data_IF_876592160031
#
_entry.id   IF_876592160031
#
_cell.length_a   1.000
_cell.length_b   1.000
_cell.length_c   1.000
_cell.angle_alpha   90.00
_cell.angle_beta   90.00
_cell.angle_gamma   90.00
#
_symmetry.space_group_name_H-M   'P 1'
#
loop_
_entity.id
_entity.type
_entity.pdbx_description
1 polymer ?
#
# COMPACT_ATOMS: atom_id res chain seq x y z
N UNK A 1 -52.45 -12.17 33.11
CA UNK A 1 -50.96 -12.41 32.65
C UNK A 1 -50.48 -13.47 31.35
N UNK A 2 -51.50 -14.75 31.34
CA UNK A 2 -51.63 -15.66 29.92
C UNK A 2 -51.57 -14.84 28.63
N UNK A 3 -52.78 -13.80 28.43
CA UNK A 3 -52.70 -13.10 27.56
C UNK A 3 -51.56 -12.45 27.05
N UNK A 4 -51.06 -12.09 27.30
CA UNK A 4 -49.80 -11.17 27.34
C UNK A 4 -48.58 -11.77 26.93
N UNK A 5 -48.28 -12.93 27.86
CA UNK A 5 -47.31 -13.94 27.17
C UNK A 5 -47.51 -14.52 25.63
N UNK A 6 -48.94 -14.74 25.09
CA UNK A 6 -49.68 -15.40 23.73
C UNK A 6 -49.11 -13.99 23.17
N UNK A 7 -50.06 -12.72 23.37
CA UNK A 7 -49.37 -11.64 22.36
C UNK A 7 -48.36 -11.50 21.78
N UNK A 8 -47.22 -11.30 22.85
CA UNK A 8 -45.77 -11.42 22.68
C UNK A 8 -45.22 -12.73 21.72
N UNK A 9 -45.34 -13.23 22.35
CA UNK A 9 -45.09 -14.64 21.19
C UNK A 9 -45.85 -14.45 20.02
N UNK A 10 -46.96 -14.45 19.86
CA UNK A 10 -47.42 -14.29 18.32
C UNK A 10 -47.16 -12.92 17.33
N UNK A 11 -46.32 -12.02 18.41
CA UNK A 11 -46.13 -10.72 18.03
C UNK A 11 -44.61 -10.84 17.43
N UNK A 12 -43.97 -11.79 18.43
CA UNK A 12 -42.26 -12.27 18.43
C UNK A 12 -42.34 -13.13 16.93
N UNK A 13 -43.42 -14.41 16.64
CA UNK A 13 -43.51 -15.05 15.68
C UNK A 13 -43.73 -14.28 14.28
N UNK A 14 -44.55 -13.12 14.20
CA UNK A 14 -44.98 -12.61 13.23
C UNK A 14 -44.08 -11.52 12.74
N UNK A 15 -42.97 -10.92 13.67
CA UNK A 15 -41.78 -10.19 13.77
C UNK A 15 -40.85 -11.24 12.98
N UNK A 16 -40.55 -12.14 13.07
CA UNK A 16 -39.89 -13.59 12.46
C UNK A 16 -40.37 -14.01 11.05
N UNK A 17 -41.64 -13.71 10.93
CA UNK A 17 -41.93 -14.17 9.67
C UNK A 17 -42.06 -12.90 8.31
N UNK A 18 -41.87 -11.71 9.12
CA UNK A 18 -41.87 -10.27 8.06
C UNK A 18 -39.78 -10.68 7.58
N UNK A 19 -39.51 -11.76 7.10
CA UNK A 19 -38.21 -11.77 6.16
C UNK A 19 -38.82 -10.70 4.93
N UNK A 20 -38.00 -9.82 5.39
CA UNK A 20 -37.93 -8.57 4.70
C UNK A 20 -37.12 -8.41 3.27
N UNK A 21 -37.42 -8.66 2.40
CA UNK A 21 -36.77 -9.25 1.02
C UNK A 21 -36.04 -7.76 0.91
N UNK A 22 -34.36 -8.46 1.16
CA UNK A 22 -33.51 -7.00 0.97
C UNK A 22 -33.58 -7.03 -0.86
N UNK A 23 -34.11 -7.70 -1.60
CA UNK A 23 -34.01 -7.68 -3.14
C UNK A 23 -35.13 -6.49 -4.14
N UNK A 24 -35.58 -5.86 -2.87
CA UNK A 24 -37.09 -5.39 -3.72
C UNK A 24 -36.56 -4.08 -4.46
N UNK A 25 -35.49 -3.80 -3.60
CA UNK A 25 -35.33 -2.28 -4.98
C UNK A 25 -34.24 -2.13 -6.17
N UNK A 26 -34.02 -3.82 -6.03
CA UNK A 26 -33.48 -4.19 -7.29
C UNK A 26 -34.48 -3.89 -8.81
N UNK A 27 -33.95 -3.85 -9.93
CA UNK A 27 -34.12 -3.90 -11.30
C UNK A 27 -34.72 -5.18 -11.90
N UNK A 28 -35.04 -5.55 -12.83
CA UNK A 28 -35.45 -7.20 -13.76
C UNK A 28 -34.06 -7.35 -14.53
N UNK A 29 -33.00 -8.59 -13.77
CA UNK A 29 -31.73 -8.97 -14.39
C UNK A 29 -30.96 -8.23 -13.16
N UNK A 30 -31.28 -7.31 -12.32
CA UNK A 30 -29.73 -7.30 -11.33
C UNK A 30 -30.30 -8.56 -9.88
N UNK A 31 -28.96 -8.50 -9.47
CA UNK A 31 -28.85 -9.55 -8.47
C UNK A 31 -27.69 -8.67 -7.84
N UNK A 32 -28.12 -9.08 -5.99
CA UNK A 32 -27.25 -8.45 -5.13
C UNK A 32 -26.45 -9.15 -5.12
N UNK A 33 -24.87 -9.34 -4.43
CA UNK A 33 -24.28 -9.86 -3.96
C UNK A 33 -24.41 -10.12 -2.53
N UNK A 34 -24.52 -10.77 -2.17
CA UNK A 34 -24.81 -11.34 -0.64
C UNK A 34 -23.69 -11.88 -0.17
N UNK A 35 -22.38 -12.47 -0.62
CA UNK A 35 -20.92 -12.77 0.18
C UNK A 35 -20.47 -13.17 -0.61
N UNK A 36 -18.83 -13.00 -0.46
CA UNK A 36 -17.85 -13.47 -0.87
C UNK A 36 -17.30 -14.47 0.05
N UNK A 37 -16.80 -15.78 -1.16
CA UNK A 37 -16.29 -17.09 0.25
C UNK A 37 -15.09 -16.75 -0.45
N UNK A 38 -13.98 -17.47 0.25
CA UNK A 38 -12.30 -17.67 -0.32
C UNK A 38 -12.19 -18.74 0.62
N UNK A 39 -11.56 -19.82 -0.04
CA UNK A 39 -10.75 -20.88 -0.01
C UNK A 39 -9.72 -21.05 -0.52
N UNK A 40 -8.47 -21.44 0.15
CA UNK A 40 -7.74 -21.30 0.26
C UNK A 40 -6.80 -22.94 0.07
N UNK A 41 -5.79 -23.43 -1.15
CA UNK A 41 -5.72 -24.74 -0.85
C UNK A 41 -3.87 -24.90 -0.80
N UNK A 42 -3.55 -25.56 -0.87
CA UNK A 42 -1.76 -25.92 -0.92
C UNK A 42 -1.33 -25.65 0.08
N UNK A 43 -1.79 -24.71 0.84
CA UNK A 43 -0.89 -23.92 2.33
C UNK A 43 -2.40 -23.68 3.24
N UNK A 44 -2.82 -24.34 3.90
CA UNK A 44 -3.42 -24.11 5.36
C UNK A 44 -3.13 -22.83 6.18
N UNK A 45 -1.89 -22.81 6.64
CA UNK A 45 -1.47 -21.41 7.08
C UNK A 45 -1.72 -20.45 6.11
N UNK A 46 -1.98 -20.35 5.14
CA UNK A 46 -2.02 -18.78 4.52
C UNK A 46 -3.41 -17.80 5.00
N UNK A 47 -2.98 -16.77 5.51
CA UNK A 47 -3.62 -15.94 5.79
C UNK A 47 -4.80 -15.20 4.84
N UNK A 48 -5.98 -15.65 4.42
CA UNK A 48 -6.95 -15.40 3.60
C UNK A 48 -6.92 -13.33 3.74
N UNK A 49 -6.79 -12.92 4.92
CA UNK A 49 -7.12 -11.34 4.82
C UNK A 49 -5.66 -10.86 4.02
N UNK A 50 -4.61 -11.40 3.65
CA UNK A 50 -3.94 -10.78 2.51
C UNK A 50 -4.74 -11.04 0.85
N UNK A 51 -5.85 -11.93 1.00
CA UNK A 51 -6.31 -11.54 -0.45
C UNK A 51 -7.36 -10.69 -0.14
N UNK A 52 -8.40 -10.85 0.33
CA UNK A 52 -9.58 -9.78 0.69
C UNK A 52 -9.45 -8.04 0.14
N UNK A 53 -7.86 -7.53 -0.21
CA UNK A 53 -8.02 -6.38 -0.34
C UNK A 53 -8.12 -6.11 -1.78
N UNK A 54 -8.03 -7.39 -2.25
CA UNK A 54 -7.75 -7.52 -3.48
C UNK A 54 -8.91 -8.01 -4.44
N UNK A 55 -10.47 -8.20 -3.76
CA UNK A 55 -11.34 -8.86 -4.45
C UNK A 55 -12.19 -7.09 -4.62
N UNK A 56 -12.41 -6.49 -5.68
CA UNK A 56 -12.84 -5.73 -6.23
C UNK A 56 -14.26 -5.20 -5.54
N UNK A 57 -15.27 -6.20 -5.82
CA UNK A 57 -16.40 -6.33 -5.21
C UNK A 57 -16.35 -6.83 -3.63
N UNK A 58 -16.82 -6.08 -2.44
CA UNK A 58 -17.39 -6.71 -1.44
C UNK A 58 -18.74 -5.93 -0.83
N UNK A 59 -19.09 -7.57 -0.54
CA UNK A 59 -20.45 -7.46 0.29
C UNK A 59 -20.62 -6.59 1.36
N UNK A 60 -21.92 -6.13 1.39
CA UNK A 60 -22.07 -5.15 2.69
C UNK A 60 -21.72 -5.90 3.97
N UNK A 61 -21.02 -5.28 5.14
CA UNK A 61 -20.55 -5.96 6.15
C UNK A 61 -21.95 -6.04 7.05
N UNK A 62 -21.79 -6.96 7.68
CA UNK A 62 -23.43 -7.38 8.67
C UNK A 62 -22.82 -7.20 10.00
N UNK A 63 -23.27 -5.83 10.71
CA UNK A 63 -23.00 -5.13 12.01
C UNK A 63 -23.26 -5.66 12.64
N UNK A 64 -24.47 -6.91 13.28
CA UNK A 64 -24.94 -7.49 14.01
C UNK A 64 -25.41 -8.73 14.16
N UNK A 65 -24.28 -9.62 14.41
CA UNK A 65 -25.11 -11.37 14.60
C UNK A 65 -26.01 -12.10 12.99
N UNK A 66 -24.88 -11.48 11.69
CA UNK A 66 -25.16 -11.51 10.76
C UNK A 66 -26.53 -11.17 10.10
N UNK A 67 -26.82 -10.16 10.53
CA UNK A 67 -28.25 -9.16 10.68
C UNK A 67 -27.56 -7.67 9.92
N UNK A 68 -27.93 -7.02 8.87
CA UNK A 68 -27.49 -5.64 8.57
C UNK A 68 -28.46 -5.07 8.45
N UNK A 69 -28.63 -4.26 9.65
CA UNK A 69 -29.78 -3.18 9.97
C UNK A 69 -30.22 -2.08 9.01
N UNK A 70 -28.59 -1.76 8.40
CA UNK A 70 -28.72 -0.42 7.59
C UNK A 70 -28.97 -0.83 6.07
N UNK A 71 -28.69 -1.89 5.42
CA UNK A 71 -29.71 -2.63 4.35
C UNK A 71 -31.01 -2.31 4.60
N UNK A 72 -31.69 -3.27 5.40
CA UNK A 72 -33.07 -2.96 5.54
C UNK A 72 -33.67 -1.58 5.65
N UNK A 73 -32.82 -0.98 6.29
CA UNK A 73 -33.53 0.80 6.37
C UNK A 73 -33.62 1.37 4.64
N UNK A 74 -32.62 1.24 4.06
CA UNK A 74 -32.76 1.49 2.45
C UNK A 74 -33.78 0.42 1.76
N UNK A 75 -34.84 -0.35 2.35
CA UNK A 75 -35.03 -0.92 1.61
C UNK A 75 -37.15 -0.07 2.11
N UNK A 76 -37.06 0.77 2.84
CA UNK A 76 -38.08 1.43 3.30
C UNK A 76 -38.21 2.73 2.90
N UNK A 77 -37.14 3.14 1.74
CA UNK A 77 -37.42 4.24 0.70
C UNK A 77 -39.08 4.40 0.29
N UNK A 78 -39.96 5.10 0.50
CA UNK A 78 -41.18 5.56 -0.38
C UNK A 78 -41.28 5.61 -1.95
N UNK A 79 -40.14 6.79 -2.20
CA UNK A 79 -40.03 7.06 -3.11
C UNK A 79 -40.79 8.54 -3.57
N UNK A 80 -40.73 9.04 -2.17
CA UNK A 80 -41.77 10.24 -2.51
C UNK A 80 -41.03 11.60 -2.23
N UNK A 81 -39.67 11.50 -2.01
CA UNK A 81 -38.61 12.03 -2.22
C UNK A 81 -38.80 13.20 -0.84
N UNK A 82 -39.14 12.47 0.30
CA UNK A 82 -39.76 13.69 1.34
C UNK A 82 -38.23 13.66 2.77
N UNK A 83 -38.68 14.02 3.74
CA UNK A 83 -37.43 14.35 4.81
C UNK A 83 -37.15 12.82 5.87
N UNK A 84 -38.09 11.72 5.05
CA UNK A 84 -38.01 10.55 5.84
C UNK A 84 -36.82 9.76 4.58
N UNK A 85 -37.29 9.78 3.57
CA UNK A 85 -36.21 9.14 2.47
C UNK A 85 -34.99 9.55 2.73
N UNK A 86 -34.51 11.26 2.49
CA UNK A 86 -33.31 12.07 2.99
C UNK A 86 -32.97 11.20 3.94
N UNK A 87 -33.22 10.86 5.39
CA UNK A 87 -32.90 10.16 6.67
C UNK A 87 -32.92 9.06 6.11
N UNK A 88 -32.98 7.59 5.49
CA UNK A 88 -33.15 6.57 5.15
C UNK A 88 -31.79 6.55 4.11
N UNK A 89 -31.43 7.35 2.88
CA UNK A 89 -30.54 7.62 2.64
C UNK A 89 -29.36 7.66 3.15
N UNK A 90 -29.26 8.73 4.54
CA UNK A 90 -28.54 9.08 5.15
C UNK A 90 -27.75 7.95 6.08
N UNK A 91 -28.85 6.94 6.56
CA UNK A 91 -28.47 6.04 7.38
C UNK A 91 -28.34 4.45 6.52
N UNK A 92 -28.51 4.09 5.52
CA UNK A 92 -29.32 3.12 5.30
C UNK A 92 -28.00 3.01 3.85
N UNK A 93 -26.96 1.97 3.87
CA UNK A 93 -26.34 1.17 2.83
C UNK A 93 -27.21 0.55 1.64
N UNK A 94 -26.64 1.09 0.40
CA UNK A 94 -27.33 0.56 -0.71
C UNK A 94 -26.65 -1.16 -0.95
N UNK A 95 -27.98 -1.64 -1.82
CA UNK A 95 -27.09 -3.07 -2.09
C UNK A 95 -26.29 -3.13 -3.08
N UNK A 96 -25.17 -4.05 -2.34
CA UNK A 96 -24.15 -4.13 -3.78
C UNK A 96 -24.77 -5.09 -4.97
N UNK A 97 -24.92 -4.24 -5.89
CA UNK A 97 -24.87 -5.00 -7.39
C UNK A 97 -24.32 -6.42 -7.61
N UNK A 98 -24.09 -7.35 -7.78
CA UNK A 98 -23.63 -8.18 -8.56
C UNK A 98 -23.20 -8.53 -9.76
N UNK A 99 -21.28 -8.04 -10.03
CA UNK A 99 -21.21 -7.22 -11.03
C UNK A 99 -20.50 -8.42 -11.80
N UNK A 100 -20.45 -8.93 -13.37
CA UNK A 100 -19.88 -10.74 -13.39
C UNK A 100 -18.35 -9.68 -13.77
N UNK A 101 -18.04 -8.52 -14.29
CA UNK A 101 -16.32 -8.25 -14.38
C UNK A 101 -15.69 -8.32 -13.02
N UNK A 102 -16.51 -7.48 -12.60
CA UNK A 102 -15.78 -7.04 -11.19
C UNK A 102 -15.21 -8.63 -10.83
N UNK A 103 -15.92 -9.33 -11.13
CA UNK A 103 -15.29 -11.12 -10.38
C UNK A 103 -13.89 -11.08 -11.15
N UNK A 104 -14.08 -11.35 -12.34
CA UNK A 104 -12.58 -11.53 -13.38
C UNK A 104 -11.36 -10.55 -12.61
N UNK A 105 -12.03 -9.55 -12.75
CA UNK A 105 -11.24 -8.30 -12.02
C UNK A 105 -10.41 -8.96 -10.93
N UNK A 106 -11.25 -9.28 -9.91
CA UNK A 106 -10.74 -9.80 -8.71
C UNK A 106 -10.09 -11.15 -8.79
N UNK A 107 -10.18 -11.98 -9.76
CA UNK A 107 -9.72 -13.03 -10.29
C UNK A 107 -8.22 -12.94 -10.55
N UNK A 108 -7.85 -11.59 -11.58
CA UNK A 108 -6.69 -11.34 -12.27
C UNK A 108 -5.86 -10.52 -10.92
N UNK A 109 -6.58 -9.27 -10.16
CA UNK A 109 -5.83 -9.08 -8.54
C UNK A 109 -5.43 -9.98 -8.09
N UNK A 110 -5.95 -11.17 -7.53
CA UNK A 110 -5.34 -11.87 -7.02
C UNK A 110 -4.67 -12.29 -7.32
N UNK A 111 -4.86 -12.94 -8.38
CA UNK A 111 -3.38 -13.91 -8.99
C UNK A 111 -2.19 -12.76 -9.34
N UNK A 112 -2.16 -11.94 -9.50
CA UNK A 112 -1.38 -10.87 -9.45
C UNK A 112 -0.61 -10.87 -8.08
N UNK A 113 -1.25 -10.24 -7.07
CA UNK A 113 -1.08 -10.59 -6.24
C UNK A 113 -0.22 -11.55 -5.10
N UNK A 114 -0.72 -12.78 -5.33
CA UNK A 114 -0.47 -13.91 -4.98
C UNK A 114 1.71 -14.50 -5.75
N UNK A 115 1.43 -13.77 -6.96
CA UNK A 115 2.27 -13.89 -7.68
C UNK A 115 3.64 -12.56 -6.63
N UNK A 116 2.83 -11.20 -7.21
CA UNK A 116 4.06 -10.64 -5.41
C UNK A 116 4.23 -11.00 -4.08
N UNK A 117 3.70 -11.80 -3.60
CA UNK A 117 3.92 -12.33 -2.47
C UNK A 117 4.60 -13.94 -2.64
N UNK A 118 5.16 -14.25 -3.92
CA UNK A 118 6.40 -15.34 -4.33
C UNK A 118 5.51 -16.52 -4.40
N UNK A 119 3.85 -16.78 -4.30
CA UNK A 119 3.53 -17.60 -5.19
C UNK A 119 2.81 -17.90 -6.10
N UNK A 120 4.02 -18.19 -7.24
CA UNK A 120 4.30 -18.29 -8.65
C UNK A 120 3.36 -19.32 -9.40
N UNK A 121 2.49 -19.09 -10.19
CA UNK A 121 1.36 -19.91 -11.23
C UNK A 121 0.58 -20.49 -9.95
N UNK A 122 0.07 -19.82 -8.90
CA UNK A 122 -1.23 -19.78 -8.37
C UNK A 122 -2.20 -19.43 -9.30
N UNK A 123 -3.38 -20.20 -9.04
CA UNK A 123 -4.47 -20.51 -9.78
C UNK A 123 -5.60 -20.27 -9.13
N UNK A 124 -6.70 -18.98 -9.84
CA UNK A 124 -7.90 -18.70 -8.88
C UNK A 124 -9.18 -18.57 -9.59
N UNK A 125 -9.82 -19.18 -9.67
CA UNK A 125 -11.36 -19.40 -9.58
C UNK A 125 -12.03 -19.30 -9.35
N UNK A 126 -13.67 -19.03 -9.86
CA UNK A 126 -14.92 -18.01 -9.09
C UNK A 126 -16.09 -18.91 -9.06
N UNK A 127 -16.63 -19.50 -8.56
CA UNK A 127 -17.80 -20.48 -8.48
C UNK A 127 -18.96 -19.28 -8.44
N UNK A 128 -20.34 -19.48 -8.94
CA UNK A 128 -21.32 -18.21 -8.58
C UNK A 128 -22.22 -19.07 -8.26
N UNK A 129 -23.08 -19.35 -6.84
CA UNK A 129 -24.19 -19.46 -6.42
C UNK A 129 -25.61 -18.60 -6.96
N UNK A 130 -25.98 -18.36 -7.59
CA UNK A 130 -27.78 -18.15 -7.52
C UNK A 130 -28.84 -18.33 -6.69
N UNK A 131 -29.10 -17.44 -5.99
CA UNK A 131 -30.31 -18.27 -5.30
C UNK A 131 -31.39 -17.00 -5.32
N UNK A 132 -32.71 -17.03 -6.11
CA UNK A 132 -33.76 -15.86 -5.96
C UNK A 132 -32.76 -14.75 -6.50
N UNK A 133 -32.63 -13.52 -6.66
CA UNK A 133 -32.36 -12.21 -7.00
C UNK A 133 -30.81 -12.08 -5.39
N UNK A 134 -30.32 -13.29 -5.08
CA UNK A 134 -29.06 -12.91 -4.56
C UNK A 134 -28.10 -13.98 -5.45
N UNK A 135 -27.08 -13.41 -5.08
CA UNK A 135 -25.41 -14.05 -5.91
C UNK A 135 -24.13 -14.29 -4.84
N UNK A 136 -23.73 -15.23 -4.32
CA UNK A 136 -22.73 -15.94 -3.59
C UNK A 136 -21.72 -15.51 -4.73
N UNK A 137 -20.50 -15.61 -4.02
CA UNK A 137 -19.36 -15.62 -5.50
C UNK A 137 -18.21 -16.71 -3.93
N UNK A 138 -18.16 -17.94 -4.58
CA UNK A 138 -16.77 -18.73 -4.11
C UNK A 138 -15.37 -18.58 -4.81
N UNK A 139 -14.62 -18.25 -4.17
CA UNK A 139 -13.45 -17.90 -4.75
C UNK A 139 -12.78 -19.17 -4.37
N UNK A 140 -11.75 -19.84 -5.49
CA UNK A 140 -10.88 -21.15 -4.95
C UNK A 140 -9.56 -20.71 -5.69
N UNK A 141 -8.62 -20.38 -4.46
CA UNK A 141 -7.49 -20.10 -4.88
C UNK A 141 -6.78 -21.02 -4.90
N UNK A 142 -6.00 -21.83 -5.47
CA UNK A 142 -5.16 -22.78 -5.67
C UNK A 142 -3.55 -21.86 -5.13
N UNK A 143 -2.56 -22.07 -4.00
CA UNK A 143 -1.54 -21.43 -4.00
C UNK A 143 -0.46 -22.15 -5.09
N UNK A 144 0.30 -21.43 -6.04
CA UNK A 144 1.54 -21.83 -6.34
C UNK A 144 2.40 -22.11 -5.42
N UNK A 145 3.68 -21.96 -6.46
CA UNK A 145 5.43 -22.66 -5.97
C UNK A 145 5.82 -21.41 -5.48
N UNK A 146 6.70 -21.39 -4.18
CA UNK A 146 7.21 -20.82 -3.90
C UNK A 146 9.04 -20.81 -4.11
N UNK A 147 9.76 -20.19 -4.56
CA UNK A 147 11.15 -20.44 -4.53
C UNK A 147 12.23 -19.81 -3.88
N UNK A 148 12.83 -21.15 -2.59
CA UNK A 148 14.06 -20.31 -2.18
C UNK A 148 15.08 -19.50 -2.86
N UNK A 149 15.44 -18.71 -2.56
CA UNK A 149 16.61 -17.85 -2.89
C UNK A 149 18.01 -19.02 -2.52
N UNK A 150 18.58 -19.48 -3.68
CA UNK A 150 19.91 -20.18 -3.17
C UNK A 150 21.21 -19.37 -3.29
N UNK A 151 20.81 -18.54 -4.19
CA UNK A 151 22.45 -17.70 -4.08
C UNK A 151 21.59 -15.68 -4.17
N UNK A 152 22.60 -14.93 -4.00
CA UNK A 152 22.47 -13.50 -4.52
C UNK A 152 23.57 -13.16 -4.65
N UNK A 153 23.70 -12.25 -6.37
CA UNK A 153 24.58 -11.88 -6.78
C UNK A 153 24.56 -10.79 -7.12
N UNK A 154 25.34 -9.36 -6.57
CA UNK A 154 25.29 -7.93 -6.59
C UNK A 154 25.92 -7.19 -7.95
N UNK A 155 25.66 -6.68 -8.65
CA UNK A 155 26.23 -6.39 -9.96
C UNK A 155 25.86 -4.70 -9.99
N UNK A 156 26.84 -4.22 -9.37
CA UNK A 156 27.46 -2.51 -8.84
C UNK A 156 28.17 -1.58 -9.82
N UNK A 157 27.83 -0.61 -9.76
CA UNK A 157 28.18 0.59 -10.37
C UNK A 157 29.82 0.87 -9.78
N UNK A 158 30.69 1.50 -10.13
CA UNK A 158 32.08 1.49 -9.59
C UNK A 158 32.15 2.58 -9.08
N UNK A 159 32.45 2.67 -7.56
CA UNK A 159 32.84 3.89 -7.37
C UNK A 159 32.08 3.51 -5.43
N UNK A 160 31.86 5.03 -4.93
CA UNK A 160 32.04 4.94 -3.28
C UNK A 160 30.28 4.37 -3.11
N UNK A 161 29.60 4.14 -4.08
CA UNK A 161 27.73 3.30 -3.67
C UNK A 161 28.27 2.33 -3.63
N UNK A 162 29.12 1.45 -4.49
CA UNK A 162 29.18 -0.01 -4.06
C UNK A 162 29.88 -0.47 -2.72
N UNK A 163 31.11 0.74 -2.38
CA UNK A 163 31.72 0.08 -1.01
C UNK A 163 30.10 0.36 0.16
N UNK A 164 29.75 1.34 0.02
CA UNK A 164 28.52 1.79 0.95
C UNK A 164 27.32 0.76 1.23
N UNK A 165 27.10 0.36 0.19
CA UNK A 165 26.35 -0.90 -0.10
C UNK A 165 26.65 -1.95 0.31
N UNK A 166 27.73 -2.28 0.03
CA UNK A 166 28.43 -3.62 -0.13
C UNK A 166 28.83 -4.05 1.82
N UNK A 167 29.31 -2.29 2.68
CA UNK A 167 29.07 -2.23 4.23
C UNK A 167 27.78 -2.84 5.20
N UNK A 168 26.70 -2.62 3.90
CA UNK A 168 25.58 -2.38 4.82
C UNK A 168 24.63 -4.04 4.15
N UNK A 169 25.07 -4.72 3.31
CA UNK A 169 24.90 -6.41 3.34
C UNK A 169 24.65 -7.00 4.29
N UNK A 170 25.64 -7.33 5.64
CA UNK A 170 24.72 -7.67 6.83
C UNK A 170 23.63 -7.42 6.91
N UNK A 171 23.18 -6.22 7.06
CA UNK A 171 21.84 -6.01 7.17
C UNK A 171 20.86 -6.16 7.00
N UNK A 172 20.91 -6.38 5.61
CA UNK A 172 19.51 -7.23 4.42
C UNK A 172 18.66 -8.12 5.50
N UNK A 173 17.69 -7.66 4.75
CA UNK A 173 16.31 -8.28 5.66
C UNK A 173 16.16 -9.30 4.57
N UNK A 174 16.23 -9.53 3.06
CA UNK A 174 16.53 -10.68 2.21
C UNK A 174 17.85 -11.28 2.15
N UNK A 175 17.51 -12.80 2.36
CA UNK A 175 18.84 -13.38 2.61
C UNK A 175 18.88 -15.12 1.92
N UNK A 176 19.90 -15.32 1.41
CA UNK A 176 19.72 -16.93 1.06
C UNK A 176 19.15 -17.69 2.24
N UNK A 177 17.94 -18.76 1.20
CA UNK A 177 16.89 -19.31 2.08
C UNK A 177 15.64 -18.75 2.06
N UNK A 178 15.52 -17.49 2.32
CA UNK A 178 14.23 -16.77 2.28
C UNK A 178 13.30 -17.36 0.59
N UNK A 179 12.20 -17.00 0.80
CA UNK A 179 11.22 -17.50 -0.26
C UNK A 179 11.65 -15.95 -1.80
N UNK A 180 11.80 -16.25 -2.61
CA UNK A 180 11.43 -15.04 -3.65
C UNK A 180 10.33 -14.54 -3.73
N UNK A 181 10.11 -13.20 -3.04
CA UNK A 181 8.85 -12.36 -3.62
C UNK A 181 9.04 -10.76 -3.68
N UNK A 182 8.33 -10.45 -4.67
CA UNK A 182 8.75 -9.23 -4.81
C UNK A 182 8.51 -8.02 -3.60
N UNK A 183 6.98 -8.33 -2.90
CA UNK A 183 7.17 -8.04 -1.35
C UNK A 183 8.58 -7.53 -1.08
N UNK A 184 9.13 -8.78 -0.46
CA UNK A 184 10.54 -8.43 0.13
C UNK A 184 11.35 -7.74 -0.57
N UNK A 185 11.65 -8.02 -1.61
CA UNK A 185 13.01 -7.23 -2.60
C UNK A 185 12.38 -6.17 -2.76
N UNK A 186 11.16 -5.52 -2.94
CA UNK A 186 10.78 -4.15 -2.60
C UNK A 186 11.30 -3.12 -1.88
N UNK A 187 10.97 -4.17 0.10
CA UNK A 187 10.80 -3.70 1.03
C UNK A 187 12.26 -3.17 1.44
N UNK A 188 13.66 -4.15 0.81
CA UNK A 188 14.86 -4.36 1.04
C UNK A 188 15.00 -3.05 0.24
N UNK A 189 14.70 -2.83 -1.29
CA UNK A 189 15.35 -2.17 -1.89
C UNK A 189 15.27 -0.34 -0.69
N UNK A 190 14.10 -0.01 -0.72
CA UNK A 190 13.52 0.63 0.01
C UNK A 190 14.52 1.25 1.54
N UNK A 191 14.95 0.38 2.29
CA UNK A 191 16.05 -0.18 3.11
C UNK A 191 17.04 0.36 2.83
N UNK A 192 17.63 -0.27 1.55
CA UNK A 192 18.38 0.22 1.12
C UNK A 192 18.31 1.82 0.57
N UNK A 193 17.70 1.78 0.04
CA UNK A 193 17.66 3.63 -0.27
C UNK A 193 17.75 4.36 0.48
N UNK A 194 17.29 3.74 1.64
CA UNK A 194 17.44 4.97 3.02
C UNK A 194 18.81 4.85 3.20
N UNK A 195 19.53 3.89 3.34
CA UNK A 195 21.17 4.03 4.04
C UNK A 195 22.14 4.77 3.32
N UNK A 196 21.43 4.28 1.58
CA UNK A 196 22.49 5.41 0.35
C UNK A 196 21.97 6.80 0.72
N UNK A 197 21.04 7.11 0.87
CA UNK A 197 20.31 8.68 1.14
C UNK A 197 21.21 9.13 2.34
N UNK A 198 21.34 8.49 3.18
CA UNK A 198 21.95 8.39 4.28
C UNK A 198 23.56 8.94 4.51
N UNK A 199 24.37 7.84 3.35
CA UNK A 199 25.71 7.70 3.10
C UNK A 199 26.38 9.11 2.16
N UNK A 200 24.96 9.76 1.58
CA UNK A 200 25.35 10.81 1.15
C UNK A 200 24.78 11.12 -0.68
N UNK A 201 23.94 9.86 -0.76
CA UNK A 201 23.60 9.71 -2.47
C UNK A 201 22.20 10.54 -2.56
N UNK A 202 22.59 11.88 -2.85
CA UNK A 202 21.62 12.50 -2.81
C UNK A 202 20.00 12.22 -3.89
N UNK A 203 18.62 12.13 -3.67
CA UNK A 203 18.05 11.64 -4.96
C UNK A 203 18.02 10.19 -5.43
N UNK A 204 18.80 9.70 -4.57
CA UNK A 204 18.46 7.42 -4.83
C UNK A 204 17.17 7.29 -4.23
N UNK A 205 16.80 6.58 -4.95
CA UNK A 205 15.43 5.54 -5.05
C UNK A 205 15.44 4.36 -5.74
N UNK A 206 14.51 3.88 -4.60
CA UNK A 206 14.60 2.41 -5.08
C UNK A 206 14.46 2.34 -6.56
N UNK A 207 13.92 3.23 -7.38
CA UNK A 207 13.40 2.79 -8.98
C UNK A 207 15.02 2.77 -9.93
N UNK A 208 15.95 2.97 -9.13
CA UNK A 208 17.65 2.48 -9.59
C UNK A 208 17.74 1.04 -9.23
N UNK A 209 17.25 0.15 -8.25
CA UNK A 209 17.37 -1.24 -8.05
C UNK A 209 16.60 -2.15 -9.74
N UNK A 210 17.23 -2.88 -9.79
CA UNK A 210 16.75 -4.28 -10.92
C UNK A 210 17.21 -5.75 -10.29
N UNK A 211 16.34 -6.66 -11.01
CA UNK A 211 16.21 -7.49 -10.54
C UNK A 211 16.22 -8.83 -11.23
N UNK A 212 16.92 -9.82 -11.33
CA UNK A 212 16.45 -11.19 -11.95
C UNK A 212 16.69 -11.94 -11.67
N UNK A 213 15.49 -13.25 -11.97
CA UNK A 213 15.44 -13.73 -11.01
C UNK A 213 15.50 -15.32 -11.81
N UNK A 214 16.42 -16.34 -11.82
CA UNK A 214 16.61 -17.48 -12.90
C UNK A 214 16.15 -18.43 -11.65
N UNK A 215 15.11 -19.21 -12.02
CA UNK A 215 14.55 -19.79 -11.28
C UNK A 215 14.98 -21.71 -12.27
N UNK A 216 15.40 -21.18 -13.28
CA UNK A 216 15.49 -22.23 -14.56
C UNK A 216 17.08 -23.12 -14.24
N UNK A 217 17.89 -22.77 -13.63
CA UNK A 217 19.37 -22.92 -13.79
C UNK A 217 19.43 -23.89 -12.48
N UNK A 218 18.63 -23.90 -11.50
CA UNK A 218 18.27 -24.53 -10.24
C UNK A 218 17.07 -25.48 -10.15
N UNK A 219 16.98 -26.74 -10.21
CA UNK A 219 15.30 -26.79 -9.73
C UNK A 219 14.82 -26.53 -8.81
N UNK A 220 13.86 -26.14 -8.68
CA UNK A 220 13.22 -25.12 -7.46
C UNK A 220 13.83 -24.29 -6.43
N UNK A 221 14.77 -23.44 -7.36
CA UNK A 221 15.11 -22.51 -6.24
C UNK A 221 15.54 -21.59 -7.22
N UNK A 222 15.64 -19.92 -6.63
CA UNK A 222 15.80 -19.13 -7.77
C UNK A 222 17.45 -18.33 -7.30
N UNK A 223 18.07 -18.27 -8.34
CA UNK A 223 19.29 -17.19 -7.96
C UNK A 223 18.85 -15.81 -8.54
N UNK A 224 19.36 -15.00 -7.68
CA UNK A 224 18.95 -13.33 -7.53
C UNK A 224 20.24 -12.70 -7.91
N UNK A 225 19.98 -12.26 -9.03
CA UNK A 225 20.77 -11.14 -9.65
C UNK A 225 20.25 -9.65 -9.05
N UNK A 226 21.22 -9.17 -8.23
CA UNK A 226 20.44 -7.66 -7.99
C UNK A 226 21.66 -6.40 -8.28
N UNK A 227 20.64 -5.41 -9.27
CA UNK A 227 21.75 -4.77 -10.00
C UNK A 227 21.54 -3.23 -9.58
N UNK A 228 22.14 -1.94 -9.49
CA UNK A 228 21.92 -1.16 -9.26
C UNK A 228 22.59 -0.16 -10.40
N UNK A 229 21.16 0.18 -11.13
CA UNK A 229 22.11 1.35 -12.62
C UNK A 229 22.14 2.41 -12.44
N UNK A 230 22.43 3.11 -12.92
CA UNK A 230 22.83 4.39 -12.73
C UNK A 230 21.48 5.50 -13.82
N UNK A 231 20.88 4.52 -14.26
CA UNK A 231 19.62 5.35 -14.91
C UNK A 231 18.00 4.58 -14.16
N UNK A 232 17.05 5.50 -14.09
CA UNK A 232 16.48 4.84 -13.58
C UNK A 232 15.00 3.90 -14.80
N UNK A 233 14.49 3.37 -14.76
CA UNK A 233 13.64 2.55 -15.15
C UNK A 233 12.70 3.05 -16.71
N UNK A 234 12.66 4.48 -16.48
CA UNK A 234 12.35 4.97 -17.43
C UNK A 234 13.54 5.96 -18.46
N UNK A 235 14.35 5.37 -17.82
CA UNK A 235 15.70 6.22 -18.60
C UNK A 235 16.90 4.80 -19.21
N UNK A 236 17.36 5.52 -20.25
CA UNK A 236 18.47 4.55 -21.22
C UNK A 236 19.68 4.71 -20.42
N UNK A 237 20.57 3.35 -20.80
CA UNK A 237 22.01 3.86 -20.89
C UNK A 237 22.32 5.32 -20.89
N UNK A 238 22.30 5.92 -21.86
CA UNK A 238 22.80 7.07 -22.25
C UNK A 238 22.42 7.78 -21.58
N UNK A 239 21.26 8.05 -20.44
CA UNK A 239 21.00 8.72 -19.55
C UNK A 239 21.62 8.82 -18.54
N UNK A 240 22.67 7.83 -18.32
CA UNK A 240 22.79 7.35 -17.19
C UNK A 240 23.73 8.27 -16.03
N UNK A 241 23.67 8.50 -15.17
CA UNK A 241 24.41 9.16 -14.30
C UNK A 241 25.21 8.66 -12.78
N UNK A 242 26.68 9.01 -13.16
CA UNK A 242 27.48 8.87 -11.95
C UNK A 242 26.78 8.83 -10.53
N UNK A 243 26.73 8.00 -9.85
CA UNK A 243 26.51 8.87 -8.11
C UNK A 243 27.43 8.88 -7.90
N UNK A 244 27.31 10.28 -6.99
CA UNK A 244 27.85 10.99 -5.93
C UNK A 244 27.33 11.40 -4.56
N UNK A 245 28.63 11.37 -3.56
CA UNK A 245 28.06 12.17 -2.77
C UNK A 245 28.06 13.22 -3.04
N UNK A 246 26.72 14.12 -2.46
CA UNK A 246 26.59 15.50 -1.75
C UNK A 246 27.13 15.80 -0.15
N UNK A 247 27.74 17.08 -0.52
CA UNK A 247 27.58 18.02 1.32
C UNK A 247 26.77 18.69 0.91
N UNK A 248 26.02 19.73 2.20
CA UNK A 248 25.72 20.57 2.66
C UNK A 248 26.24 21.68 2.13
N UNK A 249 25.99 22.82 1.67
CA UNK A 249 26.76 23.64 1.48
C UNK A 249 26.22 24.92 2.17
N UNK A 250 25.26 25.52 2.19
CA UNK A 250 24.62 26.51 3.24
C UNK A 250 23.02 25.77 3.98
N UNK A 251 22.56 26.27 5.40
CA UNK A 251 21.85 26.37 5.76
C UNK A 251 20.87 27.45 6.20
N UNK A 252 19.50 27.92 5.23
CA UNK A 252 19.21 29.02 5.71
C UNK A 252 17.32 28.61 6.40
N UNK A 253 17.52 29.29 7.27
CA UNK A 253 16.04 29.00 8.15
C UNK A 253 15.15 30.46 8.07
N UNK A 254 13.89 30.37 7.67
CA UNK A 254 13.43 31.43 7.02
C UNK A 254 11.53 31.10 8.10
N UNK A 255 11.57 32.34 8.71
CA UNK A 255 10.55 32.08 9.48
C UNK A 255 9.61 33.67 9.74
N UNK A 256 8.08 33.92 9.77
CA UNK A 256 7.78 35.04 9.93
C UNK A 256 7.90 35.57 10.95
N UNK A 257 8.18 37.03 10.85
CA UNK A 257 8.59 37.72 12.03
C UNK A 257 7.33 37.70 13.35
N UNK A 258 6.49 37.26 13.12
CA UNK A 258 5.32 37.19 14.07
C UNK A 258 5.56 36.32 15.26
N UNK A 259 6.81 35.27 14.62
CA UNK A 259 7.01 33.75 15.72
C UNK A 259 8.58 34.62 16.38
N UNK A 260 8.00 35.12 17.76
CA UNK A 260 8.74 35.59 18.56
C UNK A 260 9.99 34.24 19.13
N UNK A 261 10.75 33.32 18.32
CA UNK A 261 11.48 32.22 18.68
C UNK A 261 13.44 32.58 18.51
N UNK A 262 13.51 32.37 20.05
CA UNK A 262 15.43 32.36 20.10
C UNK A 262 16.12 31.86 19.04
N UNK A 263 17.05 32.19 18.26
CA UNK A 263 18.09 31.75 17.29
C UNK A 263 18.74 30.13 17.94
N UNK A 264 18.88 30.18 18.83
CA UNK A 264 19.51 29.51 20.07
C UNK A 264 18.38 27.81 20.11
N UNK A 265 17.16 27.75 19.80
CA UNK A 265 16.31 27.49 19.97
C UNK A 265 16.33 26.62 18.30
N UNK A 266 16.16 27.02 17.32
CA UNK A 266 16.01 26.94 15.74
C UNK A 266 17.54 26.07 16.10
N UNK A 267 18.27 26.43 16.20
CA UNK A 267 19.87 26.04 15.95
C UNK A 267 20.06 24.95 16.66
N UNK A 268 19.33 24.46 18.18
CA UNK A 268 19.49 23.20 18.59
C UNK A 268 18.49 22.45 17.90
N UNK A 269 17.26 22.34 17.44
CA UNK A 269 16.30 21.68 17.30
C UNK A 269 16.68 21.14 15.67
N UNK A 270 17.35 22.06 14.47
CA UNK A 270 18.01 21.84 13.56
C UNK A 270 19.18 20.46 14.00
N UNK A 271 19.53 19.66 13.04
CA UNK A 271 20.66 18.69 12.86
C UNK A 271 21.85 18.42 11.83
N UNK A 272 20.97 19.30 10.62
CA UNK A 272 21.47 19.89 9.42
C UNK A 272 22.84 20.76 10.04
N UNK A 273 23.89 20.53 9.09
CA UNK A 273 25.17 21.69 9.28
C UNK A 273 25.93 21.79 8.01
N UNK A 274 26.13 22.84 7.40
CA UNK A 274 26.95 23.40 6.41
C UNK A 274 28.50 22.55 7.06
N UNK A 275 29.03 21.71 5.65
CA UNK A 275 30.02 20.73 5.96
C UNK A 275 29.71 19.21 5.35
N UNK A 276 28.49 18.94 6.04
CA UNK A 276 28.26 17.85 6.81
C UNK A 276 27.58 16.71 5.30
N UNK A 277 27.91 16.05 4.86
CA UNK A 277 27.66 14.72 4.18
C UNK A 277 26.20 14.49 4.10
N UNK A 278 25.75 14.65 3.08
CA UNK A 278 23.89 15.02 3.19
C UNK A 278 23.32 13.23 3.74
N UNK A 279 22.46 13.06 4.51
CA UNK A 279 21.58 12.75 5.37
C UNK A 279 20.00 12.99 5.46
N UNK A 280 19.34 11.57 4.88
CA UNK A 280 17.97 12.01 4.94
C UNK A 280 16.88 11.59 6.42
N UNK A 281 17.62 10.90 7.24
CA UNK A 281 17.85 10.73 8.45
C UNK A 281 17.74 12.16 9.64
N UNK A 282 19.22 13.12 9.09
CA UNK A 282 18.98 14.15 9.24
C UNK A 282 18.11 15.37 9.25
N UNK A 283 17.80 14.99 8.08
CA UNK A 283 16.37 15.42 7.66
C UNK A 283 15.18 15.53 8.22
N UNK A 284 14.63 14.41 8.62
CA UNK A 284 13.77 13.63 9.72
C UNK A 284 13.89 14.12 10.72
N UNK A 285 14.95 13.84 11.52
CA UNK A 285 15.03 14.31 12.76
C UNK A 285 15.14 15.97 12.87
N UNK A 286 15.24 16.54 11.76
CA UNK A 286 15.13 18.10 12.12
C UNK A 286 13.57 18.14 12.43
N UNK A 287 12.96 17.97 11.23
CA UNK A 287 11.38 18.18 11.11
C UNK A 287 10.70 17.57 12.28
N UNK A 288 11.39 16.04 12.40
CA UNK A 288 10.21 15.61 13.90
C UNK A 288 10.69 16.72 14.91
N UNK A 289 11.99 17.50 15.67
CA UNK A 289 12.69 17.73 16.52
C UNK A 289 11.52 19.20 16.55
N UNK A 290 11.25 19.82 15.01
CA UNK A 290 10.73 20.84 15.04
C UNK A 290 9.43 21.17 15.28
N UNK A 291 8.79 20.10 14.22
CA UNK A 291 7.47 19.84 14.78
C UNK A 291 7.45 19.22 16.18
N UNK A 292 7.73 19.00 17.08
CA UNK A 292 7.47 18.29 18.36
C UNK A 292 7.09 20.09 19.31
N UNK A 293 7.64 21.17 18.67
CA UNK A 293 7.39 22.42 19.18
C UNK A 293 5.98 22.99 19.23
N UNK A 294 4.92 22.22 18.15
CA UNK A 294 3.49 22.70 17.96
C UNK A 294 3.22 23.93 17.88
N UNK A 295 4.41 24.78 17.25
CA UNK A 295 4.13 26.35 17.43
C UNK A 295 4.32 26.66 15.83
N UNK A 296 4.37 25.17 15.22
CA UNK A 296 4.71 25.52 13.74
C UNK A 296 3.38 24.62 12.91
N UNK A 297 2.81 25.27 11.96
CA UNK A 297 1.63 24.44 11.15
C UNK A 297 2.07 23.86 9.72
N UNK A 298 3.95 24.35 9.31
CA UNK A 298 4.17 23.93 8.37
C UNK A 298 5.59 23.92 8.21
N UNK A 299 5.62 22.88 8.07
CA UNK A 299 7.88 23.03 8.40
C UNK A 299 7.89 22.40 6.89
N UNK A 300 8.83 22.87 5.83
CA UNK A 300 9.19 22.64 4.62
C UNK A 300 10.87 22.42 4.73
N UNK A 301 11.20 21.62 4.55
CA UNK A 301 12.47 21.42 4.30
C UNK A 301 13.24 21.48 3.21
N UNK A 302 13.77 22.06 2.17
CA UNK A 302 14.07 22.09 0.45
C UNK A 302 15.58 21.95 0.44
N UNK A 303 15.73 20.83 -0.31
CA UNK A 303 17.56 20.94 -0.82
C UNK A 303 17.28 21.45 -2.60
N UNK A 304 18.33 21.77 -2.42
CA UNK A 304 18.89 22.91 -3.95
C UNK A 304 20.05 22.38 -4.63
N UNK A 305 20.11 21.88 -5.27
CA UNK A 305 21.40 21.14 -6.17
C UNK A 305 22.09 22.67 -6.64
N UNK A 306 23.22 23.01 -5.93
CA UNK A 306 24.31 23.98 -6.20
C UNK A 306 25.31 23.59 -6.95
N UNK A 307 26.14 22.53 -7.28
CA UNK A 307 26.93 22.23 -7.73
C UNK A 307 26.47 20.57 -7.68
N UNK A 308 27.43 19.98 -8.58
CA UNK A 308 27.90 18.40 -8.68
C UNK A 308 27.85 17.64 -7.36
N UNK A 309 28.29 18.11 -6.32
CA UNK A 309 28.26 17.42 -5.09
C UNK A 309 28.05 18.20 -3.91
N UNK A 310 27.21 19.17 -4.22
CA UNK A 310 26.76 20.25 -3.18
C UNK A 310 25.57 20.18 -3.45
N UNK A 311 24.67 20.49 -2.38
CA UNK A 311 23.22 21.09 -1.89
C UNK A 311 23.25 22.14 -0.86
N UNK A 312 22.36 22.85 -1.33
CA UNK A 312 21.84 24.02 -0.23
C UNK A 312 20.23 23.61 0.34
N UNK A 313 20.30 23.77 1.64
CA UNK A 313 19.30 23.50 2.52
C UNK A 313 18.13 24.66 2.92
N UNK A 314 17.12 24.38 2.66
CA UNK A 314 15.98 25.21 2.81
C UNK A 314 15.33 25.39 3.80
N UNK A 315 15.06 25.95 5.25
CA UNK A 315 14.24 25.26 6.21
C UNK A 315 13.09 26.49 6.17
N UNK A 316 11.85 26.51 5.66
CA UNK A 316 11.06 27.49 5.48
C UNK A 316 9.71 26.67 6.66
N UNK A 317 9.48 28.04 8.03
CA UNK A 317 9.02 27.50 9.10
C UNK A 317 7.18 28.43 8.67
N UNK A 318 6.45 28.16 8.92
CA UNK A 318 5.45 28.72 8.87
C UNK A 318 4.24 29.07 10.31
N UNK A 319 3.86 29.80 10.58
CA UNK A 319 2.85 29.80 12.17
C UNK A 319 1.89 29.30 12.08
N UNK A 320 1.52 28.95 13.06
CA UNK A 320 0.07 28.24 13.94
C UNK A 320 -0.54 29.44 14.19
N UNK A 321 -2.27 29.00 13.51
CA UNK A 321 -2.88 29.91 13.98
C UNK A 321 -3.30 29.03 14.79
N UNK A 322 -3.64 30.10 16.50
CA UNK A 322 -4.28 29.68 17.25
C UNK A 322 -5.38 29.85 17.23
N UNK A 323 -6.26 28.91 16.62
CA UNK A 323 -7.92 28.94 16.76
C UNK A 323 -8.15 27.52 16.31
N UNK A 324 -9.21 27.02 17.16
CA UNK A 324 -9.66 25.35 16.76
C UNK A 324 -9.14 24.27 17.12
N UNK A 325 -9.64 23.51 17.69
CA UNK A 325 -9.73 21.97 17.74
C UNK A 325 -9.94 21.51 16.60
N UNK A 326 -8.85 20.85 16.09
CA UNK A 326 -9.02 20.23 14.86
C UNK A 326 -7.61 18.98 14.70
N UNK A 327 -8.55 17.58 15.11
CA UNK A 327 -7.96 16.43 14.71
C UNK A 327 -8.04 16.17 13.32
N UNK A 328 -6.42 16.30 13.07
CA UNK A 328 -6.38 16.08 11.72
C UNK A 328 -5.48 14.80 11.93
N UNK A 329 -6.23 13.92 11.43
CA UNK A 329 -5.63 12.76 11.03
C UNK A 329 -4.51 12.70 9.98
N UNK A 330 -3.29 13.11 10.19
CA UNK A 330 -2.90 13.46 8.80
C UNK A 330 -1.81 12.43 8.38
N UNK A 331 -2.25 11.29 6.95
CA UNK A 331 -1.19 10.54 6.77
C UNK A 331 0.15 11.34 6.59
N UNK A 332 1.66 10.63 6.81
CA UNK A 332 2.83 11.61 6.35
C UNK A 332 2.79 11.85 4.65
N UNK A 333 2.90 12.81 4.28
CA UNK A 333 2.84 13.51 2.97
C UNK A 333 4.41 13.57 3.23
N UNK A 334 5.08 12.66 2.58
CA UNK A 334 6.86 12.31 2.06
C UNK A 334 7.03 13.87 1.25
N UNK A 335 8.33 14.79 1.59
CA UNK A 335 8.83 15.65 0.70
C UNK A 335 9.85 15.34 -0.70
N UNK A 336 8.65 14.87 -1.52
CA UNK A 336 9.85 14.73 -2.53
C UNK A 336 8.94 14.86 -3.71
N UNK A 337 7.70 15.58 -3.23
CA UNK A 337 7.02 16.35 -4.69
C UNK A 337 6.99 15.84 -5.87
N UNK A 338 7.24 14.02 -5.77
CA UNK A 338 6.73 12.90 -7.06
C UNK A 338 5.58 12.81 -6.87
N UNK A 339 4.41 13.35 -7.00
CA UNK A 339 2.85 12.27 -7.24
C UNK A 339 3.39 11.46 -8.59
N UNK A 340 3.18 9.90 -8.41
CA UNK A 340 3.08 9.27 -9.46
C UNK A 340 4.60 8.00 -9.40
N UNK A 341 4.78 7.61 -8.36
CA UNK A 341 5.35 6.36 -8.31
C UNK A 341 4.53 5.04 -8.76
N UNK A 342 4.75 4.84 -9.60
CA UNK A 342 4.44 3.34 -10.16
C UNK A 342 5.08 2.59 -9.87
N UNK A 343 4.68 2.06 -8.40
CA UNK A 343 4.91 0.79 -7.57
C UNK A 343 4.78 -0.36 -8.62
N UNK A 344 5.91 -0.54 -8.94
CA UNK A 344 5.98 -2.03 -9.71
C UNK A 344 7.45 -2.31 -10.06
N UNK A 345 7.74 -3.57 -8.43
CA UNK A 345 9.09 -3.90 -9.11
C UNK A 345 9.19 -5.30 -9.84
N UNK A 346 9.67 -4.53 -11.02
CA UNK A 346 9.49 -5.97 -12.07
C UNK A 346 10.37 -6.88 -12.33
N UNK A 347 10.11 -8.06 -11.32
CA UNK A 347 10.99 -8.86 -11.07
C UNK A 347 10.90 -9.72 -12.86
N UNK A 348 12.03 -9.56 -13.92
CA UNK A 348 12.24 -9.91 -14.91
C UNK A 348 12.59 -11.63 -14.48
N UNK A 349 11.46 -12.72 -14.66
CA UNK A 349 11.35 -14.09 -14.67
C UNK A 349 11.51 -14.72 -15.59
N UNK A 350 12.81 -15.20 -15.63
CA UNK A 350 12.89 -16.63 -17.31
C UNK A 350 12.60 -17.70 -16.58
N UNK A 351 10.99 -18.08 -17.71
CA UNK A 351 10.49 -19.59 -17.04
C UNK A 351 10.33 -20.27 -18.32
N UNK A 352 10.46 -21.23 -19.03
CA UNK A 352 10.70 -22.47 -19.42
C UNK A 352 9.60 -22.55 -19.69
N UNK A 353 8.49 -21.81 -21.05
CA UNK A 353 6.98 -21.93 -21.52
C UNK A 353 7.37 -23.50 -22.23
N UNK A 354 6.93 -24.40 -21.90
CA UNK A 354 6.71 -26.53 -22.62
C UNK A 354 5.50 -25.57 -23.18
N UNK A 355 5.73 -24.89 -24.51
CA UNK A 355 4.75 -25.37 -25.61
C UNK A 355 5.16 -26.79 -26.19
N UNK A 356 4.68 -27.93 -25.90
CA UNK A 356 5.00 -29.21 -26.93
C UNK A 356 4.41 -29.09 -28.24
N UNK A 357 5.39 -29.12 -29.22
CA UNK A 357 4.49 -29.75 -30.20
C UNK A 357 5.72 -30.51 -30.59
N UNK A 358 4.80 -31.73 -30.80
CA UNK A 358 5.22 -33.30 -31.35
C UNK A 358 4.13 -33.83 -31.02
#
# INVERSE_FOLDING_TARGET
MRGLRRLISTGLALLAAISCSTTRVLQDGEYRLARNNVEVFNDNKFNINEIEPYLKQKANSYFIFGWNPFLNVYNWQTGKGNGWDRFVQKIGVAPVVYDPELVESSIENVTNHLEYLGYYGSTVTAGIDVRRKTVKVNYEVKLGKRYPINEIVFDLPEGDIAADFLADTSNMTVKTGDFLSEDALEAESERMSRHLRDCGFYGFTSNYFSYLADTLTVPGAASLEVSINEYTRNETEKDARPFRKFRINDVSITYPKSLKIRENVLRRLNTIRPGDIYSETDINTTYSRMSSLRMFNGINIGMTQVDSSLVDCTIDLSQSKLQGFKINLEASINSTGLFGCLRSCHIITRTYSGEGSG
#
